data_IF_938709954244
#
_entry.id   IF_938709954244
#
_cell.length_a   1.000
_cell.length_b   1.000
_cell.length_c   1.000
_cell.angle_alpha   90.00
_cell.angle_beta   90.00
_cell.angle_gamma   90.00
#
_symmetry.space_group_name_H-M   'P 1'
#
loop_
_entity.id
_entity.type
_entity.pdbx_description
1 polymer ?
#
# COMPACT_ATOMS: atom_id res chain seq x y z
N UNK A 1 4.19 -15.74 -9.22
CA UNK A 1 3.76 -14.98 -8.89
C UNK A 1 3.37 -15.14 -7.05
N UNK A 2 3.70 -15.35 -5.85
CA UNK A 2 2.91 -15.95 -4.75
C UNK A 2 2.38 -14.77 -4.54
N UNK A 3 1.42 -14.85 -3.48
CA UNK A 3 0.66 -14.02 -2.56
C UNK A 3 0.45 -14.78 -1.15
N UNK A 4 0.95 -13.48 -0.16
CA UNK A 4 0.76 -14.06 0.72
C UNK A 4 0.02 -13.35 1.97
N UNK A 5 -1.51 -13.69 2.35
CA UNK A 5 -2.08 -12.63 2.95
C UNK A 5 -2.91 -13.33 3.75
N UNK A 6 -3.97 -12.80 5.00
CA UNK A 6 -4.24 -13.30 5.58
C UNK A 6 -6.10 -13.47 5.30
N UNK A 7 -6.03 -12.95 4.02
CA UNK A 7 -7.39 -12.80 4.29
C UNK A 7 -8.57 -12.21 4.91
N UNK A 8 -8.12 -11.08 5.75
CA UNK A 8 -8.84 -10.05 6.65
C UNK A 8 -10.12 -9.53 5.43
N UNK A 9 -9.98 -9.78 4.65
CA UNK A 9 -11.06 -9.09 3.64
C UNK A 9 -11.34 -9.69 2.47
N UNK A 10 -12.27 -10.87 2.64
CA UNK A 10 -12.98 -12.10 1.71
C UNK A 10 -11.41 -12.34 0.79
N UNK A 11 -11.65 -13.64 0.38
CA UNK A 11 -10.63 -14.52 -0.47
C UNK A 11 -10.80 -14.34 -1.92
N UNK A 12 -12.77 -14.43 -2.36
CA UNK A 12 -12.83 -14.86 -3.52
C UNK A 12 -12.36 -14.00 -4.62
N UNK A 13 -11.82 -12.61 -4.62
CA UNK A 13 -11.49 -12.22 -5.46
C UNK A 13 -9.80 -13.29 -6.36
N UNK A 14 -9.52 -13.81 -5.38
CA UNK A 14 -8.44 -14.64 -5.90
C UNK A 14 -8.83 -16.02 -6.79
N UNK A 15 -9.99 -16.30 -6.77
CA UNK A 15 -10.33 -17.32 -7.25
C UNK A 15 -9.99 -17.11 -8.50
N UNK A 16 -10.12 -16.23 -10.02
CA UNK A 16 -10.00 -16.39 -11.11
C UNK A 16 -8.58 -16.53 -11.46
N UNK A 17 -7.41 -16.63 -10.16
CA UNK A 17 -6.14 -16.98 -10.70
C UNK A 17 -5.70 -18.11 -10.41
N UNK A 18 -6.48 -19.33 -9.46
CA UNK A 18 -6.06 -20.36 -9.12
C UNK A 18 -5.98 -20.88 -10.63
N UNK A 19 -5.91 -20.84 -11.76
CA UNK A 19 -6.44 -21.77 -12.94
C UNK A 19 -5.03 -21.28 -13.22
N UNK A 20 -3.88 -20.45 -13.31
CA UNK A 20 -2.39 -20.06 -13.21
C UNK A 20 -1.51 -20.97 -12.77
N UNK A 21 -1.14 -21.88 -13.50
CA UNK A 21 -0.05 -22.70 -12.99
C UNK A 21 1.58 -21.87 -12.03
N UNK A 22 1.95 -20.35 -12.53
CA UNK A 22 2.50 -19.33 -11.93
C UNK A 22 2.01 -18.89 -10.82
N UNK A 23 0.83 -18.97 -10.39
CA UNK A 23 0.20 -18.69 -9.45
C UNK A 23 0.35 -19.41 -8.11
N UNK A 24 0.78 -18.98 -6.85
CA UNK A 24 0.03 -19.05 -5.56
C UNK A 24 -0.22 -18.92 -4.38
N UNK A 25 -1.33 -19.27 -3.71
CA UNK A 25 -1.16 -18.40 -2.87
C UNK A 25 -0.96 -18.89 -1.39
N UNK A 26 -0.49 -18.59 -0.54
CA UNK A 26 -0.26 -18.62 1.22
C UNK A 26 -1.14 -17.78 2.04
N UNK A 27 -1.98 -18.37 2.66
CA UNK A 27 -2.80 -17.88 3.66
C UNK A 27 -2.24 -17.81 5.30
N UNK A 28 -1.70 -16.89 5.66
CA UNK A 28 -1.00 -16.30 6.75
C UNK A 28 -0.56 -14.96 7.14
N UNK A 29 -0.58 -14.55 8.21
CA UNK A 29 -0.74 -13.08 8.86
C UNK A 29 0.58 -12.45 8.91
N UNK A 30 1.04 -11.52 8.65
CA UNK A 30 2.13 -11.02 8.42
C UNK A 30 2.81 -10.94 9.63
N UNK A 31 2.17 -10.80 10.79
CA UNK A 31 2.86 -11.71 12.14
C UNK A 31 2.97 -12.15 12.47
N UNK A 32 2.95 -13.31 11.14
CA UNK A 32 3.44 -14.52 12.03
C UNK A 32 4.46 -15.47 11.14
N UNK A 33 5.58 -14.53 11.65
CA UNK A 33 7.54 -14.60 11.10
C UNK A 33 7.72 -15.63 10.57
N UNK A 34 7.96 -16.71 11.16
CA UNK A 34 8.04 -18.32 11.01
C UNK A 34 7.68 -18.30 9.32
N UNK A 35 6.60 -17.93 9.29
CA UNK A 35 5.89 -18.58 7.93
C UNK A 35 6.08 -17.17 7.09
N UNK A 36 5.89 -16.34 7.06
CA UNK A 36 6.26 -15.22 6.50
C UNK A 36 7.82 -15.39 5.69
N UNK A 37 8.77 -15.48 6.64
CA UNK A 37 10.32 -16.08 6.15
C UNK A 37 10.23 -17.07 5.18
N UNK A 38 9.56 -18.11 5.74
CA UNK A 38 9.14 -19.40 4.81
C UNK A 38 8.45 -19.05 3.12
N UNK A 39 7.96 -17.75 3.31
CA UNK A 39 7.22 -17.39 2.06
C UNK A 39 7.86 -16.19 1.42
N UNK A 40 9.02 -15.41 2.04
CA UNK A 40 9.58 -14.73 1.31
C UNK A 40 11.54 -16.03 0.83
N UNK A 41 11.76 -16.97 0.91
CA UNK A 41 12.20 -17.90 0.67
C UNK A 41 12.36 -17.78 -0.74
N UNK A 42 13.71 -17.53 -1.76
CA UNK A 42 13.72 -17.77 -3.26
C UNK A 42 12.52 -17.26 -3.75
N UNK A 43 12.48 -15.66 -3.74
CA UNK A 43 11.89 -14.65 -3.57
C UNK A 43 12.71 -13.20 -4.67
N UNK A 44 13.26 -13.26 -5.39
CA UNK A 44 13.61 -12.32 -6.13
C UNK A 44 13.05 -11.06 -6.11
N UNK A 45 11.49 -10.60 -5.77
CA UNK A 45 11.24 -9.50 -5.51
C UNK A 45 10.11 -9.59 -4.80
N UNK A 46 9.90 -8.53 -3.40
CA UNK A 46 8.77 -8.51 -2.51
C UNK A 46 7.83 -7.22 -2.91
N UNK A 47 6.89 -7.43 -3.39
CA UNK A 47 5.87 -6.11 -2.68
C UNK A 47 5.52 -6.23 -1.57
N UNK A 48 5.94 -5.16 -0.57
CA UNK A 48 4.61 -5.10 0.50
C UNK A 48 3.57 -3.93 0.22
N UNK A 49 2.14 -4.85 0.26
CA UNK A 49 1.19 -3.76 1.16
C UNK A 49 0.93 -4.44 1.49
N UNK A 50 0.72 -5.17 2.83
CA UNK A 50 -0.04 -5.80 3.54
C UNK A 50 0.10 -4.56 4.92
N UNK A 51 -1.20 -3.94 5.31
CA UNK A 51 -1.09 -2.40 5.96
C UNK A 51 -2.80 -2.75 6.59
N UNK A 52 -2.88 -1.75 7.98
CA UNK A 52 -3.90 -1.36 8.04
C UNK A 52 -4.10 0.37 7.25
N UNK A 53 -5.28 0.76 6.86
CA UNK A 53 -5.19 1.58 5.64
C UNK A 53 -6.58 2.40 6.21
N UNK A 54 -5.71 3.88 5.91
CA UNK A 54 -6.85 4.61 6.11
C UNK A 54 -6.91 5.33 7.59
N UNK A 55 -7.34 6.64 7.93
CA UNK A 55 -7.24 6.97 9.54
C UNK A 55 -8.55 6.43 10.05
N UNK A 56 -9.95 6.03 9.55
CA UNK A 56 -10.55 5.69 10.74
C UNK A 56 -10.07 4.29 11.11
N UNK A 57 -9.66 3.54 10.21
CA UNK A 57 -9.23 1.89 10.76
C UNK A 57 -8.22 1.96 11.33
N UNK A 58 -7.21 3.21 11.30
CA UNK A 58 -5.74 2.91 12.26
C UNK A 58 -6.62 3.69 13.77
N UNK A 59 -7.52 4.77 13.54
CA UNK A 59 -7.81 5.33 14.88
C UNK A 59 -8.85 4.44 15.82
N UNK A 60 -9.13 3.18 15.17
CA UNK A 60 -10.36 2.73 15.95
C UNK A 60 -9.48 1.33 16.99
N UNK A 61 -7.99 1.19 15.98
CA UNK A 61 -7.18 0.25 17.02
C UNK A 61 -5.60 0.30 16.58
N UNK A 62 -5.43 1.58 17.66
CA UNK A 62 -3.77 2.01 17.40
C UNK A 62 -2.75 0.94 18.03
N UNK A 63 -3.19 -0.50 18.02
CA UNK A 63 -2.28 -1.23 19.15
C UNK A 63 -2.15 -2.41 17.18
N UNK A 64 -3.10 -2.51 16.97
CA UNK A 64 -3.24 -3.45 15.82
C UNK A 64 -2.44 -2.63 14.79
N UNK A 65 -2.98 -0.78 14.46
CA UNK A 65 -2.14 -0.29 13.47
C UNK A 65 -0.45 -0.24 13.77
N UNK A 66 -0.03 -0.33 15.33
CA UNK A 66 1.67 -0.40 15.27
C UNK A 66 2.44 -1.32 14.53
N UNK A 67 1.44 -2.77 15.54
CA UNK A 67 1.63 -4.45 15.17
C UNK A 67 1.93 -4.61 14.02
N UNK A 68 1.12 -3.95 12.86
CA UNK A 68 1.00 -4.29 11.41
C UNK A 68 1.93 -3.48 10.62
N UNK A 69 1.29 -1.67 10.74
CA UNK A 69 2.27 -1.29 9.88
C UNK A 69 3.71 -1.12 10.13
N UNK A 70 4.37 -1.11 11.73
CA UNK A 70 5.52 -0.70 11.90
C UNK A 70 6.63 -2.50 12.27
N UNK A 71 6.17 -3.11 13.22
CA UNK A 71 6.61 -4.43 13.50
C UNK A 71 6.85 -5.75 12.85
N UNK A 72 5.33 -5.31 11.93
CA UNK A 72 5.39 -6.42 10.53
C UNK A 72 6.64 -6.03 9.92
N UNK A 73 6.35 -4.60 9.14
CA UNK A 73 7.19 -4.23 8.28
C UNK A 73 9.06 -4.37 9.08
N UNK A 74 9.22 -4.45 10.08
CA UNK A 74 10.55 -4.15 10.71
C UNK A 74 11.30 -5.94 10.52
N UNK A 75 10.18 -6.16 10.91
CA UNK A 75 10.37 -7.95 11.20
C UNK A 75 10.82 -8.77 9.37
N UNK A 76 10.05 -8.13 8.64
CA UNK A 76 10.10 -8.45 7.29
C UNK A 76 11.20 -7.96 6.27
N UNK A 77 11.52 -6.44 6.83
CA UNK A 77 12.57 -6.06 6.41
C UNK A 77 13.89 -7.05 7.07
N UNK A 78 14.01 -7.00 7.91
CA UNK A 78 14.82 -7.99 9.01
C UNK A 78 14.98 -9.27 8.55
N UNK A 79 14.45 -9.90 7.32
CA UNK A 79 14.35 -11.29 6.89
C UNK A 79 14.60 -11.32 5.69
N UNK A 80 14.66 -9.99 5.11
CA UNK A 80 15.39 -9.42 3.37
C UNK A 80 16.87 -9.90 3.30
N UNK A 81 17.33 -10.65 2.52
CA UNK A 81 18.63 -10.87 1.84
C UNK A 81 18.49 -9.67 0.76
N UNK A 82 20.32 -9.05 0.80
CA UNK A 82 20.23 -7.95 0.15
C UNK A 82 20.14 -7.82 -0.92
N UNK A 83 19.97 -8.58 -1.98
CA UNK A 83 19.59 -9.05 -3.59
C UNK A 83 18.31 -8.85 -3.55
N UNK A 84 17.53 -9.30 -2.36
CA UNK A 84 15.44 -9.25 -2.65
C UNK A 84 16.05 -7.02 -3.52
N UNK A 85 14.40 -7.44 -4.26
CA UNK A 85 14.45 -5.86 -4.24
C UNK A 85 12.81 -5.87 -3.52
N UNK A 86 13.50 -4.90 -3.10
CA UNK A 86 12.00 -4.17 -1.96
C UNK A 86 11.06 -3.39 -2.65
N UNK A 87 9.85 -3.75 -3.19
CA UNK A 87 9.03 -2.59 -3.33
C UNK A 87 7.83 -2.23 -2.62
N UNK A 88 8.22 -1.02 -1.44
CA UNK A 88 7.35 -0.85 -0.55
C UNK A 88 5.91 0.60 -0.92
N UNK A 89 5.13 -0.30 -0.43
CA UNK A 89 3.32 0.90 -1.01
C UNK A 89 3.54 1.60 0.61
N UNK A 90 4.02 2.85 0.31
CA UNK A 90 4.04 3.95 0.88
C UNK A 90 3.24 4.91 0.56
N UNK A 91 2.58 5.88 0.97
CA UNK A 91 1.71 7.38 1.09
C UNK A 91 2.22 8.52 0.75
N UNK A 92 1.11 9.40 -0.13
CA UNK A 92 1.13 10.63 -0.01
C UNK A 92 0.73 11.44 1.30
N UNK A 93 0.46 10.99 2.03
CA UNK A 93 -0.38 11.42 3.45
C UNK A 93 0.93 11.66 4.13
N UNK A 94 1.87 11.32 4.19
CA UNK A 94 3.58 11.40 4.66
C UNK A 94 3.85 13.16 4.67
N UNK A 95 3.82 13.26 3.83
CA UNK A 95 3.68 15.49 3.47
C UNK A 95 2.85 15.38 4.71
N UNK A 96 1.65 15.17 4.93
CA UNK A 96 0.89 16.47 5.98
C UNK A 96 0.26 17.30 5.05
N UNK A 97 0.17 18.83 5.95
CA UNK A 97 -0.37 19.62 5.39
C UNK A 97 0.84 20.60 4.49
N UNK A 98 0.47 20.33 3.29
CA UNK A 98 1.88 21.63 2.15
C UNK A 98 1.23 22.76 2.14
N UNK A 99 1.89 23.84 2.59
CA UNK A 99 0.99 25.22 2.37
C UNK A 99 0.96 25.86 0.92
N UNK A 100 2.08 25.67 0.49
CA UNK A 100 2.38 26.20 -1.04
C UNK A 100 2.91 25.40 -2.03
N UNK A 101 2.38 24.28 -3.07
CA UNK A 101 2.69 24.14 -4.00
C UNK A 101 2.86 22.07 -4.39
N UNK A 102 3.70 21.58 -5.04
CA UNK A 102 3.98 19.90 -5.36
C UNK A 102 4.99 19.87 -4.63
N UNK A 103 4.24 18.76 -4.10
CA UNK A 103 5.60 18.31 -3.08
C UNK A 103 6.44 17.39 -4.07
N UNK A 104 7.68 16.46 -3.58
CA UNK A 104 8.44 16.10 -4.23
C UNK A 104 9.07 15.31 -3.37
N UNK A 105 10.36 14.28 -3.56
CA UNK A 105 10.62 13.45 -2.99
C UNK A 105 11.52 13.75 -1.51
N UNK A 106 11.78 14.75 -2.15
CA UNK A 106 12.74 15.88 -0.96
C UNK A 106 12.48 16.25 0.08
N UNK A 107 11.10 16.63 -0.06
CA UNK A 107 10.13 17.59 0.30
C UNK A 107 10.12 16.90 1.99
N UNK A 108 10.17 17.78 3.25
CA UNK A 108 9.95 17.27 4.70
C UNK A 108 8.62 16.46 4.83
N UNK A 109 8.80 15.02 5.63
CA UNK A 109 7.40 14.61 5.73
C UNK A 109 7.08 15.34 6.99
N UNK A 110 5.82 15.20 6.96
CA UNK A 110 4.95 16.05 8.30
C UNK A 110 3.51 15.49 8.70
N UNK A 111 3.89 14.00 8.80
CA UNK A 111 2.57 13.34 8.93
C UNK A 111 1.21 13.89 10.17
N UNK A 112 -0.04 13.61 10.02
CA UNK A 112 -0.69 14.47 10.34
C UNK A 112 -1.95 13.30 11.65
N UNK A 113 -1.66 12.17 11.06
CA UNK A 113 -2.60 10.87 11.61
C UNK A 113 -1.89 9.78 11.49
N UNK A 114 -2.25 8.94 12.70
CA UNK A 114 -1.73 7.46 13.05
C UNK A 114 -1.26 6.84 12.05
N UNK A 115 -2.11 6.65 10.69
CA UNK A 115 -2.04 6.12 9.72
C UNK A 115 -0.34 7.06 8.93
N UNK A 116 -0.68 8.14 8.90
CA UNK A 116 0.51 8.40 8.39
C UNK A 116 2.12 8.30 8.59
N UNK A 117 2.02 8.70 10.14
CA UNK A 117 3.01 8.72 11.21
C UNK A 117 3.35 7.13 10.86
N UNK A 118 2.43 6.35 10.75
CA UNK A 118 3.27 4.77 11.19
C UNK A 118 3.46 4.63 9.42
N UNK A 119 2.93 4.61 8.52
CA UNK A 119 3.75 4.62 7.19
C UNK A 119 4.82 5.29 7.34
N UNK A 120 5.00 6.37 7.69
CA UNK A 120 6.50 7.04 7.63
C UNK A 120 7.54 6.61 8.06
N UNK A 121 7.62 5.80 9.41
CA UNK A 121 8.14 4.92 9.99
C UNK A 121 8.84 4.02 9.20
N UNK A 122 7.35 2.87 8.65
CA UNK A 122 7.76 1.59 7.88
C UNK A 122 8.48 2.23 6.41
N UNK A 123 8.47 3.18 6.33
CA UNK A 123 9.06 3.54 4.58
C UNK A 123 10.49 4.14 5.24
N UNK A 124 10.60 4.50 6.28
CA UNK A 124 12.16 4.98 6.20
C UNK A 124 12.91 3.62 7.10
N UNK A 125 12.37 2.46 7.70
CA UNK A 125 12.31 0.82 7.49
C UNK A 125 13.31 0.22 6.61
N UNK A 126 11.57 0.44 5.46
CA UNK A 126 11.73 -0.15 4.09
C UNK A 126 12.93 0.13 3.20
N UNK A 127 13.34 1.66 3.57
CA UNK A 127 14.34 2.48 2.65
C UNK A 127 15.79 1.60 3.28
N UNK A 128 15.92 1.37 5.12
CA UNK A 128 17.07 1.18 5.24
C UNK A 128 17.72 -0.18 4.59
N UNK A 129 16.92 -1.14 4.38
CA UNK A 129 17.05 -1.97 3.28
C UNK A 129 17.90 -2.29 2.48
N UNK A 130 18.13 -0.70 1.44
CA UNK A 130 19.13 -0.61 0.44
C UNK A 130 18.64 -0.82 -0.91
N UNK A 131 18.23 -2.49 -0.78
CA UNK A 131 17.56 -2.41 -2.56
C UNK A 131 16.18 -1.92 -2.33
N UNK A 132 15.85 -1.40 -2.05
CA UNK A 132 13.81 -0.51 -2.15
C UNK A 132 14.02 0.50 -2.85
N UNK A 133 12.56 0.08 -3.03
CA UNK A 133 12.14 1.46 -4.02
C UNK A 133 10.42 1.39 -3.35
N UNK A 134 10.52 3.07 -2.31
CA UNK A 134 9.96 3.41 -1.86
C UNK A 134 8.37 4.28 -2.86
N UNK A 135 7.00 3.84 -2.88
CA UNK A 135 6.20 4.89 -3.97
C UNK A 135 5.23 5.37 -2.67
N UNK A 136 5.38 7.14 -2.47
CA UNK A 136 4.66 7.72 -1.54
C UNK A 136 3.09 7.82 -2.84
N UNK A 137 2.57 6.93 -2.76
CA UNK A 137 1.12 6.62 -3.44
C UNK A 137 0.36 8.09 -3.41
N UNK A 138 -0.51 8.57 -4.46
CA UNK A 138 -1.80 9.16 -4.02
C UNK A 138 -2.94 8.73 -3.99
N UNK A 139 -4.65 8.85 -3.51
CA UNK A 139 -5.76 8.36 -3.54
C UNK A 139 -5.63 7.21 -4.58
N UNK A 140 -5.45 5.98 -4.27
CA UNK A 140 -6.19 5.10 -5.64
C UNK A 140 -7.97 5.01 -5.69
N UNK A 141 -8.14 4.97 -7.05
CA UNK A 141 -9.23 4.65 -7.30
C UNK A 141 -9.34 4.28 -8.60
N UNK A 142 -10.64 3.61 -9.40
CA UNK A 142 -11.06 2.89 -10.17
C UNK A 142 -11.49 1.88 -9.51
N UNK A 143 -11.74 0.82 -10.88
CA UNK A 143 -12.61 -0.47 -10.22
C UNK A 143 -11.84 -1.81 -10.07
N UNK A 144 -11.83 -2.81 -9.01
CA UNK A 144 -11.35 -3.40 -8.50
C UNK A 144 -11.99 -4.68 -8.18
N UNK A 145 -11.94 -5.87 -7.87
CA UNK A 145 -12.64 -7.14 -7.19
C UNK A 145 -13.06 -6.72 -6.12
N UNK A 146 -12.43 -5.88 -5.18
CA UNK A 146 -12.70 -5.73 -3.71
C UNK A 146 -13.19 -3.67 -4.30
N UNK A 147 -13.95 -3.03 -4.55
CA UNK A 147 -14.12 -1.61 -4.63
C UNK A 147 -14.45 -1.23 -3.51
N UNK A 148 -13.64 -0.07 -3.14
CA UNK A 148 -13.44 0.61 -1.81
C UNK A 148 -14.33 2.19 -2.01
N UNK A 149 -15.98 1.93 -2.08
CA UNK A 149 -17.08 2.81 -2.46
C UNK A 149 -16.71 4.05 -1.29
N UNK A 150 -15.78 3.93 -0.36
CA UNK A 150 -15.39 4.61 0.85
C UNK A 150 -14.03 5.97 0.24
N UNK A 151 -13.48 5.85 -0.90
CA UNK A 151 -12.76 6.79 -0.84
C UNK A 151 -13.54 7.11 -2.42
N UNK A 152 -13.37 8.85 -2.21
CA UNK A 152 -13.79 9.76 -2.62
C UNK A 152 -14.12 9.73 -4.25
N UNK A 153 -13.17 9.35 -5.03
CA UNK A 153 -13.64 9.22 -6.13
C UNK A 153 -14.49 8.07 -6.57
N UNK A 154 -14.06 7.03 -6.22
CA UNK A 154 -15.40 5.62 -6.44
C UNK A 154 -16.56 6.17 -5.40
N UNK A 155 -16.85 6.77 -4.46
CA UNK A 155 -18.24 6.90 -4.15
C UNK A 155 -18.67 8.01 -4.92
N UNK A 156 -17.92 9.06 -5.47
CA UNK A 156 -18.76 10.12 -6.13
C UNK A 156 -19.11 9.47 -7.44
N UNK A 157 -18.51 8.65 -7.80
CA UNK A 157 -18.86 7.89 -9.28
C UNK A 157 -19.88 7.47 -8.66
N UNK A 158 -20.05 6.08 -8.22
CA UNK A 158 -21.10 5.85 -7.11
C UNK A 158 -22.37 6.52 -7.00
N UNK A 159 -22.23 7.63 -6.52
CA UNK A 159 -23.52 8.46 -6.08
C UNK A 159 -24.18 8.91 -7.13
N UNK A 160 -23.58 10.00 -7.89
CA UNK A 160 -23.42 10.24 -9.52
C UNK A 160 -24.31 9.18 -10.38
N UNK A 161 -23.69 7.52 -10.81
CA UNK A 161 -25.25 6.77 -11.02
C UNK A 161 -26.21 6.10 -10.42
N UNK A 162 -26.06 6.49 -9.52
CA UNK A 162 -27.35 5.97 -8.53
C UNK A 162 -28.05 7.09 -8.27
N UNK A 163 -27.71 7.78 -8.07
CA UNK A 163 -28.83 8.96 -7.27
C UNK A 163 -28.84 10.03 -8.22
N UNK A 164 -28.23 10.00 -9.46
CA UNK A 164 -28.47 11.05 -10.38
C UNK A 164 -27.60 12.18 -9.95
N UNK A 165 -26.92 12.39 -8.70
CA UNK A 165 -26.49 13.80 -8.37
C UNK A 165 -25.64 13.44 -7.37
N UNK A 166 -24.18 14.45 -7.24
CA UNK A 166 -22.61 14.68 -6.24
C UNK A 166 -23.41 15.36 -5.55
N UNK A 167 -22.86 15.17 -4.02
CA UNK A 167 -22.20 16.63 -3.16
C UNK A 167 -20.88 17.11 -2.39
N UNK A 168 -20.49 17.89 -2.86
CA UNK A 168 -19.13 18.18 -2.76
C UNK A 168 -18.98 19.06 -1.77
N UNK A 169 -18.16 19.06 -0.71
CA UNK A 169 -17.89 19.63 0.39
C UNK A 169 -16.37 20.20 0.38
N UNK A 170 -16.02 20.94 0.59
CA UNK A 170 -14.68 21.98 0.17
C UNK A 170 -14.02 21.63 -1.21
N UNK A 171 -14.57 22.17 -2.04
CA UNK A 171 -14.08 22.30 -3.50
C UNK A 171 -13.19 22.78 -3.63
N UNK A 172 -12.56 23.62 -2.90
CA UNK A 172 -11.06 24.03 -2.80
C UNK A 172 -10.22 23.46 -2.53
N UNK A 173 -10.39 22.30 -2.12
CA UNK A 173 -9.04 21.53 -1.50
C UNK A 173 -8.91 20.91 -2.19
N UNK A 174 -7.63 20.77 -3.05
CA UNK A 174 -6.17 19.98 -3.63
C UNK A 174 -6.25 18.57 -3.39
N UNK A 175 -6.32 17.73 -4.08
CA UNK A 175 -6.12 16.52 -3.70
C UNK A 175 -5.29 15.43 -4.65
N UNK A 176 -4.60 14.57 -4.79
CA UNK A 176 -3.93 14.04 -5.56
C UNK A 176 -4.57 12.61 -5.62
N UNK A 177 -4.88 12.07 -6.68
CA UNK A 177 -5.50 10.41 -7.15
C UNK A 177 -4.68 9.90 -8.15
N UNK A 178 -4.69 8.37 -8.20
CA UNK A 178 -4.07 7.54 -8.94
C UNK A 178 -5.20 6.91 -9.37
N UNK A 179 -5.20 6.64 -10.82
CA UNK A 179 -5.91 5.13 -10.70
C UNK A 179 -4.85 3.91 -10.86
N UNK A 180 -5.73 2.75 -10.37
CA UNK A 180 -5.05 1.55 -9.56
C UNK A 180 -4.36 1.17 -10.67
N UNK A 181 -5.04 0.92 -12.14
CA UNK A 181 -4.16 0.54 -13.52
C UNK A 181 -2.37 0.84 -13.83
N UNK A 182 -2.34 2.76 -13.07
CA UNK A 182 -1.22 3.13 -13.17
C UNK A 182 -0.34 3.00 -11.95
N UNK A 183 -0.96 2.81 -10.70
CA UNK A 183 -0.33 2.09 -9.61
C UNK A 183 0.16 0.78 -10.01
N UNK A 184 -0.14 -0.36 -10.40
CA UNK A 184 -0.07 -1.75 -10.84
C UNK A 184 1.28 -1.00 -12.30
N UNK A 185 1.54 -0.10 -12.74
CA UNK A 185 1.92 -0.41 -13.93
C UNK A 185 3.59 0.32 -13.42
N UNK A 186 3.17 1.22 -11.99
CA UNK A 186 4.74 1.62 -11.84
C UNK A 186 5.53 0.14 -10.60
N UNK A 187 4.70 0.04 -10.15
CA UNK A 187 5.34 -1.55 -9.69
C UNK A 187 6.21 -2.26 -10.46
N UNK A 188 5.22 -3.11 -12.00
CA UNK A 188 6.07 -3.36 -13.29
C UNK A 188 7.71 -2.59 -13.61
N UNK A 189 7.48 -0.89 -13.84
CA UNK A 189 8.12 -0.33 -13.76
C UNK A 189 9.31 -0.25 -12.83
N UNK A 190 8.72 0.09 -11.74
CA UNK A 190 10.22 -0.62 -10.74
C UNK A 190 11.23 -1.73 -10.95
N UNK A 191 9.98 -2.78 -11.21
CA UNK A 191 10.93 -4.29 -11.21
C UNK A 191 11.70 -4.41 -12.23
N UNK A 192 11.62 -3.75 -13.72
CA UNK A 192 12.25 -3.55 -15.10
C UNK A 192 13.32 -3.08 -14.88
N UNK A 193 13.23 -1.84 -13.92
CA UNK A 193 14.28 -0.66 -13.90
C UNK A 193 14.84 -0.62 -13.01
N UNK A 194 14.89 -1.42 -12.16
CA UNK A 194 15.49 -1.38 -10.26
C UNK A 194 17.13 -0.83 -10.64
N UNK A 195 17.81 -1.80 -11.59
CA UNK A 195 19.08 -1.07 -11.90
C UNK A 195 19.45 -0.43 -11.66
N UNK A 196 18.33 1.03 -12.30
CA UNK A 196 18.44 2.44 -12.79
C UNK A 196 18.12 3.46 -12.12
N UNK A 197 17.59 2.97 -11.04
CA UNK A 197 17.21 3.87 -9.55
C UNK A 197 18.03 3.98 -8.15
#
# INVERSE_FOLDING_TARGET
VTVYDSLSYEGDILIPYFANPNFKFIKGDILEKDKLQKALEGKDVVIHLAALVGYAACEKNHNMTQLVNCDATDSLVDMLTPDQLLLFGSTGSNYGKVPNGICTEETPLNPTSLYAETKTYAEKKAMSHGNTIAYRFATAFGSSPRLRLDLLINELTYLAVTQGYIMIYQPEFMRTFIHVRDLVKSFIFGIENADKM
#
